data_IF_844037630470
#
_entry.id   IF_844037630470
#
_cell.length_a   1.000
_cell.length_b   1.000
_cell.length_c   1.000
_cell.angle_alpha   90.00
_cell.angle_beta   90.00
_cell.angle_gamma   90.00
#
_symmetry.space_group_name_H-M   'P 1'
#
loop_
_entity.id
_entity.type
_entity.pdbx_description
1 polymer ?
#
# COMPACT_ATOMS: atom_id res chain seq x y z
N UNK A 1 2.13 -14.82 -5.17
CA UNK A 1 1.05 -15.08 -4.19
C UNK A 1 1.71 -13.79 -2.63
N UNK A 2 0.42 -13.46 -2.11
CA UNK A 2 0.84 -11.82 -1.75
C UNK A 2 0.74 -12.15 0.12
N UNK A 3 2.37 -12.69 0.36
CA UNK A 3 2.10 -12.87 1.66
C UNK A 3 2.54 -11.39 2.43
N UNK A 4 1.66 -10.77 3.36
CA UNK A 4 1.38 -9.68 3.89
C UNK A 4 1.91 -10.09 5.06
N UNK A 5 3.76 -10.34 5.83
CA UNK A 5 4.05 -10.12 6.83
C UNK A 5 3.88 -9.22 7.86
N UNK A 6 2.76 -8.76 8.18
CA UNK A 6 2.26 -8.10 9.23
C UNK A 6 3.40 -8.61 10.83
N UNK A 7 4.03 -7.92 10.86
CA UNK A 7 4.24 -7.79 12.53
C UNK A 7 4.48 -6.26 13.01
N UNK A 8 3.94 -5.98 14.22
CA UNK A 8 4.11 -5.56 15.67
C UNK A 8 2.84 -5.17 15.86
N UNK A 9 2.34 -5.66 17.50
CA UNK A 9 1.70 -5.45 17.93
C UNK A 9 0.97 -4.33 18.45
N UNK A 10 -0.46 -3.94 18.27
CA UNK A 10 -1.11 -2.98 18.72
C UNK A 10 -0.76 -1.19 18.41
N UNK A 11 -1.54 -1.08 17.50
CA UNK A 11 -2.09 0.32 17.05
C UNK A 11 -3.18 0.43 16.67
N UNK A 12 -4.06 0.62 17.66
CA UNK A 12 -4.94 1.34 18.10
C UNK A 12 -4.56 2.64 17.23
N UNK A 13 -4.18 3.16 16.14
CA UNK A 13 -3.73 4.46 15.56
C UNK A 13 -5.15 5.15 15.96
N UNK A 14 -5.42 5.72 16.59
CA UNK A 14 -6.15 6.85 16.68
C UNK A 14 -5.42 8.39 15.67
N UNK A 15 -5.20 7.94 14.69
CA UNK A 15 -3.91 8.18 13.58
C UNK A 15 -4.42 9.82 12.90
N UNK A 16 -4.09 10.69 13.87
CA UNK A 16 -4.21 11.94 12.64
C UNK A 16 -2.78 12.17 11.66
N UNK A 17 -3.14 11.16 10.73
CA UNK A 17 -1.78 10.73 10.09
C UNK A 17 -2.26 10.64 8.19
N UNK A 18 -1.69 11.95 7.32
CA UNK A 18 -2.00 12.28 6.24
C UNK A 18 -1.03 11.10 5.40
N UNK A 19 -0.20 10.22 6.17
CA UNK A 19 0.13 9.00 5.27
C UNK A 19 0.54 7.79 6.33
N UNK A 20 0.78 6.76 5.44
CA UNK A 20 1.29 5.80 5.66
C UNK A 20 2.82 5.30 4.84
N UNK A 21 3.36 4.39 5.70
CA UNK A 21 4.54 3.76 4.76
C UNK A 21 3.89 1.64 5.00
N UNK A 22 4.29 1.67 3.17
CA UNK A 22 4.01 0.51 2.42
C UNK A 22 5.79 -0.28 2.31
N UNK A 23 5.81 -1.54 2.61
CA UNK A 23 6.90 -2.08 2.29
C UNK A 23 6.16 -3.74 1.82
N UNK A 24 6.42 -4.38 0.33
CA UNK A 24 6.49 -5.91 0.11
C UNK A 24 7.22 -6.41 -0.90
N UNK A 25 7.15 -7.83 -0.06
CA UNK A 25 8.63 -8.27 -0.77
C UNK A 25 8.67 -8.30 -2.11
N UNK A 26 9.39 -8.25 -2.52
CA UNK A 26 9.50 -8.61 -3.96
C UNK A 26 9.48 -9.79 -4.94
N UNK A 27 8.91 -9.76 -6.33
CA UNK A 27 8.32 -10.90 -6.78
C UNK A 27 9.43 -11.74 -7.44
N UNK A 28 9.66 -13.07 -7.24
CA UNK A 28 10.49 -14.37 -7.29
C UNK A 28 10.80 -14.23 -9.11
N UNK A 29 9.93 -13.66 -9.76
CA UNK A 29 10.33 -13.55 -11.43
C UNK A 29 11.05 -12.37 -11.45
N UNK A 30 12.38 -12.45 -12.90
CA UNK A 30 13.20 -11.62 -13.25
C UNK A 30 12.71 -10.81 -13.90
N UNK A 31 11.60 -10.65 -14.57
CA UNK A 31 11.15 -9.94 -15.33
C UNK A 31 10.07 -9.28 -14.82
N UNK A 32 9.88 -8.96 -13.74
CA UNK A 32 9.13 -7.75 -13.06
C UNK A 32 9.64 -6.43 -13.77
N UNK A 33 8.48 -5.47 -14.69
CA UNK A 33 9.05 -4.00 -15.25
C UNK A 33 9.14 -3.21 -14.00
N UNK A 34 7.49 -3.56 -13.04
CA UNK A 34 7.89 -2.32 -11.93
C UNK A 34 6.59 -3.37 -11.21
N UNK A 35 6.50 -2.30 -10.37
CA UNK A 35 4.81 -2.78 -8.95
C UNK A 35 4.35 -1.60 -9.07
N UNK A 36 2.67 -1.47 -9.03
CA UNK A 36 1.81 -0.66 -8.90
C UNK A 36 1.52 -0.66 -7.47
N UNK A 37 1.22 0.42 -6.76
CA UNK A 37 0.25 0.51 -5.42
C UNK A 37 -1.81 1.06 -6.13
N UNK A 38 -2.06 0.52 -5.25
CA UNK A 38 -3.81 0.78 -5.51
C UNK A 38 -3.93 1.12 -4.10
N UNK A 39 -5.00 2.07 -4.67
CA UNK A 39 -5.69 2.27 -2.78
C UNK A 39 -6.94 3.37 -2.81
N UNK A 40 -7.52 3.26 -2.05
CA UNK A 40 -8.94 4.07 -2.12
C UNK A 40 -9.30 3.73 -0.50
N UNK A 41 -10.73 4.49 -0.51
CA UNK A 41 -11.29 4.83 1.09
C UNK A 41 -12.06 3.73 0.66
N UNK A 42 -12.09 2.85 1.83
CA UNK A 42 -13.16 1.42 1.54
C UNK A 42 -15.05 1.78 1.80
N UNK A 43 -15.70 1.32 0.96
CA UNK A 43 -16.62 1.80 0.58
C UNK A 43 -17.01 3.01 -0.48
N UNK A 44 -15.94 3.44 -0.68
CA UNK A 44 -15.97 4.48 -1.90
C UNK A 44 -15.56 3.57 -3.25
N UNK A 45 -16.33 4.36 -4.27
CA UNK A 45 -16.05 3.61 -5.87
C UNK A 45 -14.53 4.32 -6.18
N UNK A 46 -13.98 5.13 -5.93
CA UNK A 46 -12.71 5.58 -6.07
C UNK A 46 -11.61 4.52 -6.08
N UNK A 47 -10.73 4.21 -6.57
CA UNK A 47 -10.02 3.53 -6.67
C UNK A 47 -8.19 4.33 -7.31
N UNK A 48 -7.70 5.12 -6.50
CA UNK A 48 -6.38 5.88 -7.02
C UNK A 48 -4.65 4.74 -7.43
N UNK A 49 -4.08 4.76 -8.06
CA UNK A 49 -2.73 4.31 -8.47
C UNK A 49 -1.89 4.62 -8.85
N UNK A 50 -0.37 4.25 -8.72
CA UNK A 50 0.52 4.96 -8.14
C UNK A 50 1.97 3.94 -8.56
N UNK A 51 2.66 4.95 -9.78
CA UNK A 51 3.77 3.88 -9.85
C UNK A 51 4.62 3.82 -9.20
N UNK A 52 5.37 2.70 -8.79
CA UNK A 52 5.99 2.52 -7.71
C UNK A 52 7.25 1.62 -8.44
N UNK A 53 7.44 1.54 -10.01
CA UNK A 53 9.02 1.19 -10.79
C UNK A 53 8.88 -0.08 -10.00
N UNK A 54 10.52 -0.28 -9.72
CA UNK A 54 10.92 -1.47 -8.74
C UNK A 54 11.17 -1.34 -7.77
N UNK A 55 10.52 -0.13 -6.90
CA UNK A 55 10.50 -0.12 -5.25
C UNK A 55 9.66 -0.69 -4.79
N UNK A 56 9.91 -1.74 -3.48
CA UNK A 56 9.67 -2.71 -2.86
C UNK A 56 8.71 -1.59 -1.81
N UNK A 57 9.70 -0.26 -1.28
CA UNK A 57 8.61 0.36 -0.48
C UNK A 57 7.89 1.78 -0.86
N UNK A 58 7.02 2.36 -0.20
CA UNK A 58 6.48 3.88 -0.84
C UNK A 58 6.10 4.00 0.44
N UNK A 59 6.02 5.71 0.61
CA UNK A 59 5.28 6.48 1.23
C UNK A 59 3.98 6.59 0.71
N UNK A 60 2.71 6.60 1.27
CA UNK A 60 1.65 6.84 0.93
C UNK A 60 1.04 8.28 1.48
N UNK A 61 0.99 9.39 0.88
CA UNK A 61 0.64 10.86 1.46
C UNK A 61 -0.72 10.97 1.29
N UNK A 62 -1.43 12.24 1.66
CA UNK A 62 -3.28 12.56 0.95
C UNK A 62 -3.81 11.51 1.61
N UNK A 63 -3.97 10.99 2.61
CA UNK A 63 -4.69 10.20 3.54
C UNK A 63 -5.40 10.51 4.71
N UNK A 64 -6.95 10.81 4.47
CA UNK A 64 -8.03 11.47 5.14
C UNK A 64 -7.64 10.41 6.49
N UNK A 65 -7.61 11.80 7.50
CA UNK A 65 -7.51 10.90 8.87
C UNK A 65 -8.72 10.23 9.61
N UNK A 66 -8.82 9.58 10.23
CA UNK A 66 -10.27 8.30 10.32
C UNK A 66 -10.72 7.93 8.87
N UNK A 67 -10.40 7.94 8.11
CA UNK A 67 -10.90 7.17 6.99
C UNK A 67 -10.68 5.58 6.74
N UNK A 68 -11.06 4.53 6.93
CA UNK A 68 -10.46 3.33 6.50
C UNK A 68 -10.75 3.18 4.51
N UNK A 69 -8.58 2.75 4.43
CA UNK A 69 -8.33 2.67 3.13
C UNK A 69 -8.11 1.43 3.31
N UNK A 70 -8.00 0.81 1.76
CA UNK A 70 -7.27 -0.28 1.69
C UNK A 70 -6.43 -0.13 0.61
N UNK A 71 -5.02 -1.41 0.05
CA UNK A 71 -4.32 -1.61 -0.45
C UNK A 71 -3.60 -2.56 -0.86
N UNK A 72 -3.69 -2.26 -2.29
CA UNK A 72 -3.01 -3.66 -2.65
C UNK A 72 -1.57 -3.51 -4.29
N UNK A 73 -0.83 -4.21 -4.19
CA UNK A 73 -0.18 -3.86 -5.15
C UNK A 73 0.32 -5.03 -5.75
N UNK A 74 0.47 -4.43 -7.37
CA UNK A 74 0.63 -5.55 -8.20
C UNK A 74 1.54 -5.47 -9.24
N UNK A 75 2.70 -6.38 -9.28
CA UNK A 75 3.67 -6.45 -10.29
C UNK A 75 3.00 -6.08 -11.96
N UNK A 76 3.28 -5.84 -12.74
CA UNK A 76 3.87 -5.30 -14.31
C UNK A 76 4.25 -5.49 -14.94
#
# INVERSE_FOLDING_TARGET
>A
MLVAWLLAPGFEGHGAVDYVHLAWDANTETNVAGYRLYYGVRGEAVTNRVDNRKATTRRQDGLRAGASYFFFVTAY
#
